data_IF_202704337928
#
_entry.id   IF_202704337928
#
_cell.length_a   1.000
_cell.length_b   1.000
_cell.length_c   1.000
_cell.angle_alpha   90.00
_cell.angle_beta   90.00
_cell.angle_gamma   90.00
#
_symmetry.space_group_name_H-M   'P 1'
#
loop_
_entity.id
_entity.type
_entity.pdbx_description
1 polymer ?
#
# COMPACT_ATOMS: atom_id res chain seq x y z
N UNK A 1 -35.40 -10.64 55.94
CA UNK A 1 -35.81 -11.39 55.20
C UNK A 1 -35.83 -11.16 53.48
N UNK A 2 -37.26 -10.75 53.21
CA UNK A 2 -37.51 -10.26 52.00
C UNK A 2 -36.55 -9.18 51.43
N UNK A 3 -36.27 -8.13 52.22
CA UNK A 3 -35.32 -6.73 51.84
C UNK A 3 -34.09 -7.17 51.49
N UNK A 4 -33.61 -8.55 52.24
CA UNK A 4 -31.82 -8.91 51.89
C UNK A 4 -32.18 -9.23 50.67
N UNK A 5 -33.21 -10.44 50.09
CA UNK A 5 -33.51 -10.81 49.03
C UNK A 5 -32.97 -10.37 47.76
N UNK A 6 -34.00 -9.15 48.28
CA UNK A 6 -34.54 -7.77 46.80
C UNK A 6 -33.00 -7.72 46.50
N UNK A 7 -32.24 -6.97 47.24
CA UNK A 7 -31.37 -5.95 47.33
C UNK A 7 -29.73 -6.84 46.55
N UNK A 8 -30.05 -8.27 47.07
CA UNK A 8 -28.92 -9.07 46.17
C UNK A 8 -29.63 -9.81 45.00
N UNK A 9 -30.43 -9.93 44.19
CA UNK A 9 -31.11 -10.23 43.26
C UNK A 9 -30.91 -8.23 42.26
N UNK A 10 -30.85 -7.27 43.12
CA UNK A 10 -30.11 -6.15 42.21
C UNK A 10 -29.07 -6.19 41.90
N UNK A 11 -28.45 -6.58 43.05
CA UNK A 11 -26.57 -6.98 43.07
C UNK A 11 -26.25 -7.54 42.05
N UNK A 12 -27.28 -8.66 41.81
CA UNK A 12 -26.95 -10.02 40.65
C UNK A 12 -27.32 -9.43 39.23
N UNK A 13 -28.18 -8.62 38.99
CA UNK A 13 -28.92 -8.15 37.69
C UNK A 13 -27.73 -6.84 37.62
N UNK A 14 -26.77 -6.31 38.28
CA UNK A 14 -26.24 -5.17 38.00
C UNK A 14 -24.51 -5.80 37.44
N UNK A 15 -24.34 -7.08 37.85
CA UNK A 15 -23.43 -7.79 37.48
C UNK A 15 -23.31 -8.50 36.32
N UNK A 16 -24.80 -8.84 36.15
CA UNK A 16 -24.71 -9.72 34.83
C UNK A 16 -25.07 -8.51 33.40
N UNK A 17 -25.42 -7.06 33.75
CA UNK A 17 -25.28 -6.57 32.80
C UNK A 17 -23.69 -5.45 32.20
N UNK A 18 -23.01 -6.06 33.48
CA UNK A 18 -21.79 -5.25 32.96
C UNK A 18 -20.92 -6.66 32.42
N UNK A 19 -21.00 -7.79 32.09
CA UNK A 19 -20.66 -8.86 31.34
C UNK A 19 -21.33 -8.65 30.23
N UNK A 20 -21.96 -7.98 29.23
CA UNK A 20 -22.36 -7.96 28.12
C UNK A 20 -22.03 -6.84 27.10
N UNK A 21 -20.77 -6.23 27.69
CA UNK A 21 -19.88 -5.37 27.06
C UNK A 21 -19.01 -5.28 26.78
N UNK A 22 -18.17 -6.61 26.89
CA UNK A 22 -17.32 -7.16 26.17
C UNK A 22 -17.73 -7.98 24.90
N UNK A 23 -17.78 -7.59 23.49
CA UNK A 23 -18.31 -7.96 22.33
C UNK A 23 -16.90 -7.65 21.92
N UNK A 24 -15.88 -8.91 22.11
CA UNK A 24 -14.52 -8.76 21.44
C UNK A 24 -14.63 -8.48 20.01
N UNK A 25 -14.13 -7.22 19.71
CA UNK A 25 -14.69 -6.63 18.28
C UNK A 25 -13.34 -6.83 17.55
N UNK A 26 -13.07 -8.31 17.46
CA UNK A 26 -11.72 -8.63 17.00
C UNK A 26 -11.79 -8.12 15.15
N UNK A 27 -10.59 -6.90 14.91
CA UNK A 27 -10.91 -6.71 13.57
C UNK A 27 -10.00 -8.27 13.00
N UNK A 28 -11.05 -8.60 11.61
CA UNK A 28 -10.25 -9.21 10.45
C UNK A 28 -9.56 -8.36 9.38
N UNK A 29 -8.20 -8.80 9.06
CA UNK A 29 -7.84 -8.09 8.07
C UNK A 29 -7.60 -9.22 6.87
N UNK A 30 -8.44 -8.52 5.59
CA UNK A 30 -7.87 -9.97 4.50
C UNK A 30 -6.71 -9.26 3.84
N UNK A 31 -6.34 -10.24 2.92
CA UNK A 31 -5.47 -9.62 1.69
C UNK A 31 -5.78 -10.47 0.49
N UNK A 32 -5.36 -9.98 -0.52
CA UNK A 32 -5.11 -10.59 -1.63
C UNK A 32 -4.48 -11.19 -2.39
N UNK A 33 -4.15 -11.58 -3.77
CA UNK A 33 -2.77 -11.82 -4.58
C UNK A 33 -2.20 -10.10 -4.80
N UNK A 34 -1.58 -9.36 -4.47
CA UNK A 34 -0.60 -8.39 -4.95
C UNK A 34 0.59 -8.08 -4.77
N UNK A 35 0.88 -8.93 -5.93
CA UNK A 35 3.14 -8.77 -5.27
C UNK A 35 3.33 -8.25 -5.76
N UNK A 36 4.25 -7.22 -5.27
CA UNK A 36 5.38 -7.80 -4.15
C UNK A 36 4.95 -7.70 -2.96
N UNK A 37 3.88 -7.00 -2.44
CA UNK A 37 3.46 -7.00 -1.42
C UNK A 37 2.75 -7.60 -0.08
N UNK A 38 1.63 -8.88 -0.89
CA UNK A 38 0.86 -9.66 -0.29
C UNK A 38 0.61 -10.75 -1.32
N UNK A 39 1.14 -11.76 -1.22
CA UNK A 39 0.91 -12.97 -1.78
C UNK A 39 0.63 -14.45 -1.29
N UNK A 40 0.24 -15.16 -1.70
CA UNK A 40 0.31 -16.72 -1.62
C UNK A 40 1.25 -17.91 -1.88
N UNK A 41 1.51 -18.60 -0.97
CA UNK A 41 2.60 -19.47 -1.59
C UNK A 41 2.17 -20.84 -0.47
N UNK A 42 1.92 -21.88 -1.06
CA UNK A 42 1.46 -22.88 -0.45
C UNK A 42 0.45 -23.10 0.38
N UNK A 43 -0.94 -21.82 0.33
CA UNK A 43 -2.10 -21.53 0.73
C UNK A 43 -1.49 -21.01 2.16
N UNK A 44 -0.40 -20.14 2.31
CA UNK A 44 -0.15 -19.36 3.39
C UNK A 44 0.29 -17.57 2.99
N UNK A 45 -0.16 -17.06 3.15
CA UNK A 45 0.25 -15.54 3.21
C UNK A 45 1.76 -14.62 3.34
N UNK A 46 2.63 -14.42 2.24
CA UNK A 46 3.42 -13.51 2.21
C UNK A 46 3.75 -12.27 1.87
N UNK A 47 4.44 -11.60 2.50
CA UNK A 47 4.90 -10.26 2.08
C UNK A 47 5.55 -9.44 3.17
N UNK A 48 6.03 -8.12 2.37
CA UNK A 48 5.92 -6.99 3.55
C UNK A 48 4.21 -6.68 4.18
N UNK A 49 3.18 -6.21 3.19
CA UNK A 49 2.36 -6.01 4.09
C UNK A 49 1.42 -6.96 4.69
N UNK A 50 1.99 -8.11 4.46
CA UNK A 50 1.36 -9.13 5.66
C UNK A 50 2.12 -9.63 7.22
N UNK A 51 3.52 -8.79 6.67
CA UNK A 51 4.43 -8.24 7.87
C UNK A 51 4.11 -7.39 9.17
N UNK A 52 3.59 -6.67 8.00
CA UNK A 52 3.40 -5.15 8.72
C UNK A 52 1.89 -5.09 10.02
N UNK A 53 1.15 -5.73 9.06
CA UNK A 53 0.03 -6.38 9.80
C UNK A 53 -0.06 -7.07 10.77
N UNK A 54 0.72 -8.25 10.87
CA UNK A 54 1.08 -8.80 12.00
C UNK A 54 1.74 -8.26 12.98
N UNK A 55 2.72 -7.10 12.66
CA UNK A 55 3.34 -6.55 13.54
C UNK A 55 2.06 -5.62 14.22
N UNK A 56 1.27 -4.69 13.76
CA UNK A 56 -0.01 -3.76 13.83
C UNK A 56 -0.81 -4.83 15.45
N UNK A 57 -0.98 -5.75 14.68
CA UNK A 57 -1.79 -6.59 15.77
C UNK A 57 -1.03 -6.90 17.39
N UNK A 58 0.16 -7.38 16.87
CA UNK A 58 1.02 -7.20 18.16
C UNK A 58 0.76 -6.47 18.70
N UNK A 59 1.37 -4.87 18.17
CA UNK A 59 1.68 -4.01 18.80
C UNK A 59 0.44 -3.02 19.34
N UNK A 60 -0.63 -3.37 19.04
CA UNK A 60 -2.15 -3.50 19.68
C UNK A 60 -2.32 -4.70 21.17
N UNK A 61 -1.42 -5.30 20.88
CA UNK A 61 -2.30 -6.34 22.15
C UNK A 61 -3.42 -7.12 21.78
N UNK A 62 -3.26 -7.69 20.05
CA UNK A 62 -4.85 -8.00 19.82
C UNK A 62 -3.97 -9.53 19.23
N UNK A 63 -5.32 -10.45 19.25
CA UNK A 63 -5.11 -11.78 18.40
C UNK A 63 -5.50 -12.01 17.05
N UNK A 64 -3.86 -12.10 16.09
CA UNK A 64 -4.20 -11.79 15.05
C UNK A 64 -5.34 -12.69 14.22
N UNK A 65 -5.65 -12.06 13.05
CA UNK A 65 -7.17 -12.38 12.55
C UNK A 65 -6.66 -12.30 11.08
N UNK A 66 -5.79 -12.64 10.08
CA UNK A 66 -5.68 -12.35 8.89
C UNK A 66 -6.43 -13.85 8.06
N UNK A 67 -7.05 -13.18 6.68
CA UNK A 67 -7.29 -14.44 5.97
C UNK A 67 -6.68 -14.00 4.60
N UNK A 68 -6.67 -14.66 3.29
CA UNK A 68 -6.76 -14.42 2.25
C UNK A 68 -8.15 -14.84 2.01
N UNK A 69 -8.52 -13.27 1.02
CA UNK A 69 -9.69 -13.26 -0.17
C UNK A 69 -9.04 -12.98 -1.66
N UNK A 70 -9.68 -13.10 -2.80
CA UNK A 70 -10.09 -12.81 -3.92
C UNK A 70 -10.50 -11.33 -3.92
N UNK A 71 -9.42 -10.32 -4.67
CA UNK A 71 -9.91 -9.20 -4.13
C UNK A 71 -11.44 -8.11 -4.06
N UNK A 72 -12.04 -8.60 -4.99
CA UNK A 72 -13.48 -8.53 -5.15
C UNK A 72 -13.99 -8.58 -3.76
N UNK A 73 -13.98 -10.05 -3.47
CA UNK A 73 -14.62 -10.31 -2.08
C UNK A 73 -14.26 -9.65 -1.17
N UNK A 74 -13.18 -9.53 -1.18
CA UNK A 74 -12.55 -8.59 0.24
C UNK A 74 -12.80 -7.16 0.20
N UNK A 75 -12.69 -6.46 -0.89
CA UNK A 75 -13.45 -5.49 -1.11
C UNK A 75 -15.23 -4.81 -0.58
N UNK A 76 -15.95 -5.98 -1.48
CA UNK A 76 -17.28 -5.66 -1.13
C UNK A 76 -17.59 -6.31 0.49
N UNK A 77 -16.28 -7.32 0.94
CA UNK A 77 -17.27 -7.40 2.60
C UNK A 77 -16.68 -6.48 3.50
N UNK A 78 -14.90 -5.90 2.92
CA UNK A 78 -15.00 -4.51 3.86
C UNK A 78 -16.11 -3.13 3.76
N UNK A 79 -16.74 -3.46 2.70
CA UNK A 79 -17.70 -2.09 2.51
C UNK A 79 -19.23 -2.57 3.62
N UNK A 80 -19.33 -3.99 3.71
CA UNK A 80 -20.63 -4.13 4.66
C UNK A 80 -20.37 -5.14 5.68
N UNK A 81 -19.11 -5.34 6.06
CA UNK A 81 -18.88 -5.63 7.52
C UNK A 81 -17.94 -5.28 8.52
N UNK A 82 -18.50 -5.17 9.31
CA UNK A 82 -18.00 -3.75 10.64
C UNK A 82 -17.09 -4.71 11.16
N UNK A 83 -16.01 -4.12 11.81
CA UNK A 83 -14.19 -4.49 12.08
C UNK A 83 -13.73 -5.41 11.11
N UNK A 84 -14.19 -5.10 9.25
CA UNK A 84 -13.55 -6.01 8.58
C UNK A 84 -12.31 -4.93 7.60
N UNK A 85 -11.57 -5.44 7.35
CA UNK A 85 -10.51 -4.44 6.96
C UNK A 85 -9.86 -5.24 5.63
N UNK A 86 -9.82 -4.55 4.48
CA UNK A 86 -8.82 -5.30 3.30
C UNK A 86 -7.53 -4.06 3.20
N UNK A 87 -6.22 -4.92 3.37
CA UNK A 87 -5.33 -4.51 3.44
C UNK A 87 -4.44 -4.40 2.04
N UNK A 88 -3.50 -3.41 1.22
CA UNK A 88 -3.28 -2.94 0.35
C UNK A 88 -4.09 -2.02 -0.74
N UNK A 89 -5.18 -1.68 -0.24
CA UNK A 89 -5.64 -0.88 -0.63
C UNK A 89 -5.47 0.25 -1.26
N UNK A 90 -5.61 1.00 -2.70
CA UNK A 90 -5.54 2.35 -2.72
C UNK A 90 -6.59 3.04 -2.73
N UNK A 91 -6.28 3.78 -1.49
CA UNK A 91 -6.51 5.09 -1.43
C UNK A 91 -6.94 5.86 -2.59
N UNK A 92 -8.23 6.44 -2.82
CA UNK A 92 -8.66 7.15 -4.17
C UNK A 92 -9.99 8.12 -3.55
N UNK A 93 -10.22 8.89 -4.35
CA UNK A 93 -10.96 10.23 -4.09
C UNK A 93 -12.42 9.29 -4.05
N UNK A 94 -12.76 8.33 -4.99
CA UNK A 94 -13.95 7.83 -5.07
C UNK A 94 -14.44 6.73 -3.76
N UNK A 95 -12.96 6.14 -3.17
CA UNK A 95 -12.83 5.29 -2.03
C UNK A 95 -12.79 6.17 -0.61
N UNK A 96 -12.59 7.20 -0.85
CA UNK A 96 -12.55 8.21 0.47
C UNK A 96 -13.56 7.83 1.58
N UNK A 97 -14.92 7.90 0.97
CA UNK A 97 -16.39 8.20 1.59
C UNK A 97 -16.68 6.75 2.03
N UNK A 98 -15.99 5.72 1.44
CA UNK A 98 -16.32 3.94 1.70
C UNK A 98 -15.78 3.12 2.68
N UNK A 99 -14.69 3.90 3.19
CA UNK A 99 -13.76 3.12 4.18
C UNK A 99 -12.52 4.41 5.23
N UNK A 100 -12.46 3.26 6.24
CA UNK A 100 -11.88 4.30 7.33
C UNK A 100 -10.61 3.87 6.95
N UNK A 101 -9.09 4.81 7.35
CA UNK A 101 -8.03 4.12 6.75
C UNK A 101 -6.66 4.44 7.81
N UNK A 102 -6.18 3.26 7.72
CA UNK A 102 -5.03 3.58 8.35
C UNK A 102 -3.72 3.23 7.51
N UNK A 103 -2.83 3.65 7.62
CA UNK A 103 -1.07 3.57 7.08
C UNK A 103 -0.77 4.90 6.54
N UNK A 104 -0.11 5.17 5.66
CA UNK A 104 -0.20 4.09 4.11
C UNK A 104 1.10 3.06 4.83
N UNK A 105 0.90 1.70 4.16
CA UNK A 105 1.41 0.81 4.03
C UNK A 105 2.56 0.72 3.20
N UNK A 106 2.57 0.79 2.07
CA UNK A 106 3.19 1.47 0.94
C UNK A 106 3.16 2.35 0.26
N UNK A 107 4.15 2.61 -1.01
CA UNK A 107 3.58 3.71 -1.93
C UNK A 107 3.96 2.78 -3.33
N UNK A 108 2.97 2.81 -4.31
CA UNK A 108 3.36 2.81 -5.65
C UNK A 108 3.61 4.10 -6.47
N UNK A 109 4.83 3.79 -7.15
CA UNK A 109 5.34 5.44 -7.73
C UNK A 109 5.42 4.86 -9.28
N UNK A 110 4.88 6.11 -9.90
CA UNK A 110 5.01 6.16 -11.90
C UNK A 110 6.11 7.25 -11.60
N UNK A 111 7.37 6.47 -12.05
CA UNK A 111 8.64 7.79 -11.69
C UNK A 111 8.85 7.80 -13.31
N UNK A 112 9.85 9.05 -13.83
CA UNK A 112 10.49 8.92 -14.67
C UNK A 112 12.19 9.08 -14.19
N UNK A 113 12.24 8.37 -14.96
CA UNK A 113 14.02 7.46 -14.76
C UNK A 113 14.93 8.58 -15.72
N UNK A 114 15.70 9.05 -15.69
CA UNK A 114 16.81 9.51 -16.56
C UNK A 114 18.49 8.51 -15.98
N UNK A 115 19.54 8.29 -16.87
CA UNK A 115 20.71 7.83 -16.74
C UNK A 115 21.17 8.86 -15.49
N UNK A 116 22.22 8.46 -14.86
CA UNK A 116 22.62 9.52 -13.77
C UNK A 116 24.01 10.56 -14.43
N UNK A 117 24.72 9.73 -15.42
CA UNK A 117 25.50 10.31 -16.22
C UNK A 117 24.68 11.35 -17.20
N UNK A 118 23.71 11.52 -17.64
CA UNK A 118 23.40 12.50 -18.17
C UNK A 118 22.60 13.93 -17.32
N UNK A 119 22.68 14.16 -16.01
CA UNK A 119 22.71 15.03 -15.24
C UNK A 119 21.26 15.85 -15.84
N UNK A 120 20.44 15.32 -16.30
CA UNK A 120 19.38 15.49 -16.60
C UNK A 120 18.15 15.90 -14.98
N UNK A 121 17.60 17.32 -14.96
CA UNK A 121 16.98 18.02 -13.81
C UNK A 121 15.72 18.31 -14.57
N UNK A 122 14.52 17.69 -13.70
CA UNK A 122 12.72 18.11 -14.34
C UNK A 122 12.53 18.85 -13.42
N UNK A 123 12.16 19.73 -12.93
CA UNK A 123 11.67 20.91 -11.81
C UNK A 123 10.37 20.84 -12.43
N UNK A 124 10.13 21.19 -13.53
CA UNK A 124 8.39 20.76 -13.58
C UNK A 124 7.84 19.66 -15.16
N UNK A 125 6.54 19.55 -14.95
CA UNK A 125 6.20 18.37 -16.21
C UNK A 125 6.33 18.84 -17.32
N UNK A 126 6.42 20.68 -17.35
CA UNK A 126 6.64 21.20 -19.14
C UNK A 126 7.76 20.86 -19.23
N UNK A 127 8.96 20.49 -18.30
CA UNK A 127 10.57 20.58 -18.69
C UNK A 127 10.54 18.96 -19.35
N UNK A 128 9.55 18.04 -19.29
CA UNK A 128 9.40 16.89 -20.09
C UNK A 128 9.43 16.57 -21.41
N UNK A 129 8.76 17.85 -22.26
CA UNK A 129 8.54 18.70 -23.62
C UNK A 129 9.69 18.18 -24.52
N UNK A 130 10.57 18.46 -23.76
CA UNK A 130 12.14 18.99 -24.19
C UNK A 130 13.00 17.87 -25.11
N UNK A 131 12.60 16.22 -24.09
CA UNK A 131 13.26 15.19 -24.03
C UNK A 131 12.08 13.93 -24.61
N UNK A 132 12.63 12.82 -25.23
CA UNK A 132 12.12 12.24 -25.72
C UNK A 132 12.44 10.48 -24.33
N UNK A 133 11.09 10.58 -24.10
CA UNK A 133 10.36 9.75 -23.18
C UNK A 133 10.41 7.65 -24.07
N UNK A 134 10.48 7.15 -23.37
CA UNK A 134 10.59 5.46 -23.58
C UNK A 134 9.08 5.32 -22.61
N UNK A 135 8.10 4.56 -22.96
CA UNK A 135 7.18 4.21 -22.39
C UNK A 135 7.08 2.93 -23.30
N UNK A 136 6.20 2.43 -22.26
CA UNK A 136 5.23 0.91 -22.54
C UNK A 136 4.03 1.30 -23.07
N UNK A 137 3.64 0.53 -24.52
CA UNK A 137 2.32 0.38 -25.16
C UNK A 137 1.02 0.68 -24.10
N UNK A 138 -0.26 1.39 -24.27
CA UNK A 138 -1.03 0.96 -23.34
C UNK A 138 -1.32 0.82 -21.95
N UNK A 139 0.33 1.27 -21.28
CA UNK A 139 0.13 1.85 -20.03
C UNK A 139 -0.11 3.36 -19.57
N UNK A 140 -0.46 2.79 -17.98
CA UNK A 140 -0.66 4.38 -17.18
C UNK A 140 0.10 5.13 -17.54
N UNK A 141 1.41 5.00 -17.79
CA UNK A 141 2.45 5.94 -17.90
C UNK A 141 2.38 6.50 -19.22
N UNK A 142 2.37 5.90 -19.89
CA UNK A 142 1.85 6.65 -21.33
C UNK A 142 0.58 7.51 -21.36
N UNK A 143 -0.33 6.88 -20.85
CA UNK A 143 -1.98 7.54 -21.11
C UNK A 143 -1.82 8.62 -19.57
N UNK A 144 -0.85 8.74 -19.11
CA UNK A 144 -0.88 10.16 -17.87
C UNK A 144 0.13 11.16 -18.69
N UNK A 145 1.37 10.63 -19.56
CA UNK A 145 1.63 11.39 -20.47
C UNK A 145 1.12 12.14 -21.07
N UNK A 146 1.02 11.10 -22.37
CA UNK A 146 -0.52 12.11 -23.31
C UNK A 146 -1.69 13.21 -22.64
N UNK A 147 -2.10 12.00 -21.35
CA UNK A 147 -3.22 13.64 -20.83
C UNK A 147 -2.71 14.94 -20.79
N UNK A 148 -1.20 15.00 -20.53
CA UNK A 148 -0.77 16.04 -20.17
C UNK A 148 0.00 16.92 -21.13
N UNK A 149 -0.23 16.23 -22.28
CA UNK A 149 0.08 16.92 -23.65
C UNK A 149 1.57 16.53 -24.23
N UNK A 150 1.91 15.43 -23.44
CA UNK A 150 3.97 15.11 -23.81
C UNK A 150 3.38 14.00 -24.88
N UNK A 151 3.68 14.26 -25.94
CA UNK A 151 4.30 13.79 -27.29
C UNK A 151 4.98 12.81 -27.55
N UNK A 152 6.28 13.28 -27.45
CA UNK A 152 7.34 13.03 -27.88
C UNK A 152 8.05 11.54 -27.23
N UNK A 153 7.01 10.48 -27.12
CA UNK A 153 7.18 9.23 -26.57
C UNK A 153 7.66 8.28 -27.75
N UNK A 154 8.57 7.62 -26.91
CA UNK A 154 8.95 6.13 -27.91
C UNK A 154 8.38 5.16 -27.24
N UNK A 155 7.66 4.41 -28.11
CA UNK A 155 6.81 3.34 -27.16
C UNK A 155 7.08 2.03 -28.13
N UNK A 156 7.24 1.21 -26.88
CA UNK A 156 7.89 -0.10 -26.97
C UNK A 156 6.74 -1.19 -26.56
N UNK A 157 7.03 -2.24 -27.06
CA UNK A 157 5.96 -3.65 -25.97
C UNK A 157 6.34 -4.44 -25.33
N UNK A 158 7.37 -3.79 -24.55
CA UNK A 158 8.30 -4.79 -23.37
C UNK A 158 9.38 -3.95 -22.94
N UNK A 159 8.59 -3.60 -21.66
CA UNK A 159 9.60 -2.29 -20.96
C UNK A 159 10.95 -2.18 -20.53
N UNK A 160 11.58 -3.58 -20.79
CA UNK A 160 12.75 -4.02 -20.83
C UNK A 160 13.79 -3.50 -22.04
N UNK A 161 12.97 -3.22 -23.10
CA UNK A 161 13.52 -2.58 -24.33
C UNK A 161 14.04 -1.50 -24.19
N UNK A 162 13.04 -0.07 -23.41
CA UNK A 162 13.35 1.09 -22.90
C UNK A 162 14.55 1.07 -22.03
N UNK A 163 14.86 0.18 -21.12
CA UNK A 163 16.23 0.12 -20.27
C UNK A 163 17.48 0.45 -20.94
N UNK A 164 17.79 -0.69 -22.60
CA UNK A 164 18.42 -0.71 -23.54
C UNK A 164 18.39 -0.09 -24.04
N UNK A 165 17.59 1.09 -24.21
CA UNK A 165 17.29 2.05 -25.17
C UNK A 165 18.10 3.27 -24.40
N UNK A 166 17.97 3.65 -23.31
CA UNK A 166 18.34 4.21 -22.35
C UNK A 166 19.67 4.32 -21.98
N UNK A 167 20.53 3.29 -21.68
CA UNK A 167 21.43 2.64 -21.63
C UNK A 167 22.39 3.08 -22.84
N UNK A 168 22.07 3.03 -24.26
CA UNK A 168 22.40 3.28 -25.57
C UNK A 168 21.88 4.86 -25.71
N UNK A 169 21.65 5.69 -24.96
CA UNK A 169 21.10 7.15 -24.78
C UNK A 169 20.29 6.81 -26.16
N UNK A 170 19.43 6.60 -26.72
CA UNK A 170 18.68 5.99 -27.45
C UNK A 170 17.73 7.44 -27.08
N UNK A 171 16.71 7.16 -26.18
CA UNK A 171 15.66 7.86 -25.49
C UNK A 171 16.65 8.65 -24.04
N UNK A 172 15.97 9.65 -23.79
CA UNK A 172 16.33 10.54 -23.06
C UNK A 172 16.29 10.11 -21.50
N UNK A 173 14.72 9.83 -21.35
CA UNK A 173 13.45 9.28 -20.00
C UNK A 173 13.27 8.19 -20.10
N UNK A 174 12.77 7.41 -19.52
CA UNK A 174 12.28 6.30 -18.95
C UNK A 174 11.51 6.59 -18.17
N UNK A 175 9.83 6.49 -18.76
CA UNK A 175 8.79 6.56 -17.61
C UNK A 175 7.86 5.52 -17.72
N UNK A 176 7.99 4.38 -15.90
CA UNK A 176 7.71 3.08 -15.50
C UNK A 176 7.42 3.33 -14.17
N UNK A 177 6.54 2.05 -13.52
CA UNK A 177 6.17 1.91 -12.32
C UNK A 177 7.90 1.42 -11.64
N UNK A 178 7.64 2.21 -10.11
CA UNK A 178 8.55 1.59 -9.55
C UNK A 178 9.12 0.37 -9.19
N UNK A 179 8.24 -0.25 -9.14
CA UNK A 179 8.06 -2.03 -8.99
C UNK A 179 8.64 -2.61 -10.42
N UNK A 180 7.85 -2.54 -11.59
CA UNK A 180 8.46 -2.65 -12.59
C UNK A 180 10.02 -2.21 -12.98
N UNK A 181 10.27 -1.46 -13.21
CA UNK A 181 11.99 -1.03 -13.11
C UNK A 181 13.10 -1.92 -11.89
N UNK A 182 12.44 -1.60 -10.59
CA UNK A 182 13.47 -2.52 -9.74
C UNK A 182 13.27 -4.06 -10.04
N UNK A 183 12.15 -4.60 -10.36
CA UNK A 183 12.08 -6.03 -11.55
C UNK A 183 12.94 -6.48 -12.61
N UNK A 184 12.74 -5.12 -13.33
CA UNK A 184 13.64 -5.38 -14.65
C UNK A 184 14.98 -5.06 -14.60
N UNK A 185 15.32 -4.12 -13.52
CA UNK A 185 17.40 -4.29 -13.07
C UNK A 185 17.66 -5.03 -12.49
N UNK A 186 16.42 -6.50 -11.51
CA UNK A 186 17.51 -7.22 -11.06
C UNK A 186 16.97 -8.28 -11.64
N UNK A 187 16.46 -8.45 -13.04
CA UNK A 187 16.19 -9.62 -13.74
C UNK A 187 17.44 -9.67 -14.57
N UNK A 188 17.87 -8.17 -14.96
CA UNK A 188 18.99 -8.17 -16.14
C UNK A 188 20.24 -7.78 -15.47
N UNK A 189 20.36 -7.92 -13.95
CA UNK A 189 21.89 -7.59 -13.52
C UNK A 189 22.43 -6.73 -13.48
N UNK A 190 21.49 -5.28 -13.58
CA UNK A 190 21.71 -4.12 -13.67
C UNK A 190 21.93 -3.26 -12.82
N UNK A 191 22.65 -2.43 -12.24
CA UNK A 191 22.96 -1.91 -11.25
C UNK A 191 21.79 -0.83 -10.86
N UNK A 192 20.79 -0.31 -9.92
CA UNK A 192 20.20 1.36 -9.23
C UNK A 192 21.31 2.08 -9.69
N UNK A 193 22.55 2.00 -9.54
CA UNK A 193 23.12 3.35 -9.33
C UNK A 193 23.55 4.23 -10.73
N UNK A 194 22.84 3.13 -11.74
CA UNK A 194 23.04 4.13 -12.89
C UNK A 194 21.90 4.66 -13.30
N UNK A 195 21.26 4.61 -12.79
CA UNK A 195 19.62 5.85 -12.83
C UNK A 195 19.96 6.48 -11.87
N UNK A 196 18.67 7.52 -12.24
CA UNK A 196 17.99 8.82 -11.44
C UNK A 196 16.54 9.05 -11.83
N UNK A 197 15.58 9.03 -10.27
CA UNK A 197 14.40 9.14 -10.62
C UNK A 197 14.49 10.94 -10.67
N UNK A 198 14.23 11.40 -11.81
CA UNK A 198 14.26 13.12 -12.03
C UNK A 198 12.70 13.20 -11.80
N UNK A 199 11.90 12.90 -11.76
CA UNK A 199 10.59 12.80 -12.06
C UNK A 199 9.39 11.95 -11.53
N UNK A 200 8.63 11.90 -10.51
CA UNK A 200 7.33 11.75 -9.90
C UNK A 200 6.04 11.64 -10.60
N UNK A 201 5.40 11.26 -11.42
CA UNK A 201 4.57 11.12 -11.89
C UNK A 201 3.11 11.32 -11.56
N UNK A 202 3.06 9.82 -11.18
CA UNK A 202 1.68 9.80 -10.00
C UNK A 202 2.27 9.07 -8.87
N UNK A 203 1.96 9.50 -7.32
CA UNK A 203 2.24 8.27 -6.37
C UNK A 203 0.75 7.94 -6.20
N UNK A 204 0.36 6.56 -5.68
CA UNK A 204 -0.24 5.58 -5.47
C UNK A 204 -0.09 5.34 -3.83
N UNK A 205 -0.47 5.27 -2.80
CA UNK A 205 -0.55 5.30 -1.52
C UNK A 205 -1.72 4.19 -1.31
N UNK A 206 -1.02 3.14 -0.87
CA UNK A 206 -1.59 1.90 -0.16
C UNK A 206 -1.88 1.57 1.40
N UNK A 207 -3.40 1.47 1.81
CA UNK A 207 -3.66 1.32 3.29
C UNK A 207 -4.22 0.10 3.78
N UNK A 208 -4.49 -0.01 5.01
CA UNK A 208 -5.70 -0.57 5.91
C UNK A 208 -6.90 0.21 5.32
N UNK A 209 -8.33 -0.73 4.31
CA UNK A 209 -9.35 -0.03 4.06
C UNK A 209 -10.40 -0.54 5.23
N UNK A 210 -10.70 -0.14 6.23
CA UNK A 210 -11.17 -0.72 7.50
C UNK A 210 -13.22 -0.03 7.21
N UNK A 211 -13.90 -1.17 7.41
CA UNK A 211 -15.23 -1.10 6.78
C UNK A 211 -15.38 0.70 7.65
N UNK A 212 -16.94 1.63 7.70
CA UNK A 212 -16.55 2.81 7.37
C UNK A 212 -17.41 2.80 9.04
N UNK A 213 -18.37 1.41 9.74
CA UNK A 213 -19.41 1.72 10.22
C UNK A 213 -18.32 1.22 11.54
N UNK A 214 -17.00 0.92 11.79
CA UNK A 214 -15.81 0.33 12.71
C UNK A 214 -15.42 1.41 13.49
N UNK A 215 -15.91 0.95 14.91
CA UNK A 215 -15.46 2.45 15.87
C UNK A 215 -14.15 2.92 15.84
N UNK A 216 -14.59 4.23 15.67
CA UNK A 216 -13.59 5.10 15.65
C UNK A 216 -12.22 4.98 16.68
N UNK A 217 -12.46 4.30 17.65
CA UNK A 217 -12.09 4.04 18.65
C UNK A 217 -10.78 3.06 18.36
N UNK A 218 -11.09 2.01 17.58
CA UNK A 218 -10.78 0.97 16.75
C UNK A 218 -9.68 1.58 15.54
N UNK A 219 -10.31 2.43 14.95
CA UNK A 219 -9.05 3.13 13.64
C UNK A 219 -8.21 4.11 14.50
N UNK A 220 -8.24 4.85 15.89
CA UNK A 220 -6.99 5.53 16.07
C UNK A 220 -6.10 4.50 16.63
N UNK A 221 -6.94 3.50 17.76
CA UNK A 221 -5.71 2.72 18.04
C UNK A 221 -4.66 2.09 16.88
N UNK A 222 -5.51 1.72 15.67
CA UNK A 222 -4.83 0.83 14.93
C UNK A 222 -4.03 1.78 13.90
N UNK A 223 -4.21 3.43 14.11
CA UNK A 223 -3.47 4.32 13.64
C UNK A 223 -2.25 4.55 14.21
N UNK A 224 -2.65 4.79 16.10
CA UNK A 224 -1.50 5.10 16.64
C UNK A 224 0.10 4.47 17.09
N UNK A 225 -0.42 2.63 16.82
CA UNK A 225 0.40 1.78 16.44
C UNK A 225 1.07 1.47 14.95
N UNK A 226 0.05 2.14 14.15
CA UNK A 226 1.22 2.49 12.93
C UNK A 226 1.97 3.63 13.10
N UNK A 227 1.80 4.31 13.43
CA UNK A 227 2.90 5.95 13.37
C UNK A 227 4.12 5.64 14.65
N UNK A 228 3.45 4.74 15.57
CA UNK A 228 4.60 4.24 16.38
C UNK A 228 5.61 3.32 15.68
N UNK A 229 5.16 2.34 14.90
CA UNK A 229 5.90 1.85 14.16
C UNK A 229 6.69 2.20 12.71
N UNK A 230 6.38 3.37 12.45
CA UNK A 230 6.92 4.60 11.45
C UNK A 230 7.94 5.52 12.43
N UNK A 231 7.86 5.57 13.28
CA UNK A 231 8.57 6.61 14.51
C UNK A 231 10.35 5.53 14.59
N UNK A 232 9.54 4.60 15.28
CA UNK A 232 10.78 3.60 15.07
C UNK A 232 11.49 3.09 13.64
N UNK A 233 11.11 3.20 12.55
CA UNK A 233 11.68 2.68 11.38
C UNK A 233 11.26 1.28 11.05
N UNK A 234 10.44 1.07 11.61
CA UNK A 234 10.19 -0.67 11.75
C UNK A 234 9.62 -0.84 10.08
N UNK A 235 8.65 -0.22 9.96
CA UNK A 235 8.06 -0.02 8.71
C UNK A 235 9.09 -0.21 7.48
N UNK A 236 9.93 0.55 7.54
CA UNK A 236 11.11 1.11 6.46
C UNK A 236 11.50 -0.65 6.69
N UNK A 237 11.75 -0.87 7.78
CA UNK A 237 12.81 -1.84 8.23
C UNK A 237 12.41 -3.64 7.42
N UNK A 238 11.66 -3.28 7.17
CA UNK A 238 10.39 -4.67 6.95
C UNK A 238 10.45 -4.50 5.44
N UNK A 239 9.84 -3.38 4.83
CA UNK A 239 9.91 -3.31 3.57
C UNK A 239 11.31 -3.54 2.57
N UNK A 240 12.77 -2.80 3.32
CA UNK A 240 14.03 -3.08 3.31
C UNK A 240 14.40 -4.84 3.14
N UNK A 241 13.71 -5.42 4.11
CA UNK A 241 13.97 -6.79 3.92
C UNK A 241 12.98 -7.52 3.04
N UNK A 242 12.51 -7.21 2.64
CA UNK A 242 11.97 -7.79 1.00
C UNK A 242 12.58 -7.12 -0.13
N UNK A 243 13.60 -6.54 0.48
CA UNK A 243 13.96 -5.73 -1.19
C UNK A 243 13.04 -4.64 -2.10
N UNK A 244 11.92 -3.96 -1.05
CA UNK A 244 10.96 -3.66 -1.38
C UNK A 244 11.41 -1.81 -0.87
N UNK A 245 12.56 -1.41 -0.27
CA UNK A 245 12.43 0.18 0.71
C UNK A 245 12.05 0.87 -0.43
N UNK A 246 12.18 1.10 -1.64
CA UNK A 246 11.58 2.02 -2.64
C UNK A 246 10.08 2.34 -2.18
N UNK A 247 9.70 1.65 -1.77
CA UNK A 247 7.48 1.56 -1.69
C UNK A 247 7.85 2.20 -0.24
N UNK A 248 8.37 2.19 0.24
CA UNK A 248 8.58 3.28 1.42
C UNK A 248 8.02 4.94 1.33
N UNK A 249 7.29 5.14 2.32
CA UNK A 249 6.80 6.09 2.59
C UNK A 249 5.95 6.87 3.59
N UNK A 250 6.49 7.56 4.18
CA UNK A 250 5.71 8.70 5.45
C UNK A 250 4.26 9.31 5.08
#
# INVERSE_FOLDING_TARGET
>A
MKIIIRKLYFIIVLLFSVSFLYSSNNVIVALDDYRPLNYLVEGKLHGPSVDIVKLLFKEINEKETIIYLPWKRGYETAQIKENFALASTTRTKEREKLFKWVGPLAAKKFIIYALKSSHIKIDTLDDLHKYTIGVERATISEQMLLSRGITNLSKVNYPSQNMGMLLLKRIDLWSISSSTFHGILKKENVPDSEFEAVYVLKEAKLYIAFNKDTPDETINKWQDAYDSLIESGKIKEILEKHNLGYLYTK
#
